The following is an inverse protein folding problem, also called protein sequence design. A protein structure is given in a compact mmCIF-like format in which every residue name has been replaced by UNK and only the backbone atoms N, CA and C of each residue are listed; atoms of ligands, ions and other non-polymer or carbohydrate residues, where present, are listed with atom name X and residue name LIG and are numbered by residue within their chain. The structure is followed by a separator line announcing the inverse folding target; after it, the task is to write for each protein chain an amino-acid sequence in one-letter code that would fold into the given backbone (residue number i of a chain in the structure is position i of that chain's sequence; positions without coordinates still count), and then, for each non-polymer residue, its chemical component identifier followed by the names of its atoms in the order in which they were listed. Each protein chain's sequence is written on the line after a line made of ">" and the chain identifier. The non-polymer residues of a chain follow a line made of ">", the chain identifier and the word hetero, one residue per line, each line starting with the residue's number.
data_IF_306414618007
#
_entry.id   IF_306414618007
#
_cell.length_a   1.000
_cell.length_b   1.000
_cell.length_c   1.000
_cell.angle_alpha   90.00
_cell.angle_beta   90.00
_cell.angle_gamma   90.00
#
_symmetry.space_group_name_H-M   'P 1'
#
loop_
_entity.id
_entity.type
_entity.pdbx_description
1 polymer ?
#
# COMPACT_ATOMS: atom_id res chain seq x y z
N UNK A 1 15.22 -13.09 -15.18
CA UNK A 1 14.34 -12.13 -14.40
C UNK A 1 13.38 -11.33 -15.43
N UNK A 2 12.09 -11.39 -15.01
CA UNK A 2 11.21 -10.36 -15.73
C UNK A 2 10.84 -9.00 -15.09
N UNK A 3 9.82 -8.03 -15.85
CA UNK A 3 10.27 -6.67 -15.59
C UNK A 3 9.64 -6.09 -13.75
N UNK A 4 8.89 -7.39 -13.35
CA UNK A 4 8.10 -7.02 -12.02
C UNK A 4 9.33 -7.57 -11.00
N UNK A 5 9.64 -8.70 -11.49
CA UNK A 5 11.11 -9.07 -10.24
C UNK A 5 12.19 -8.01 -10.00
N UNK A 6 12.28 -7.73 -11.84
CA UNK A 6 13.44 -6.19 -11.48
C UNK A 6 13.29 -5.18 -10.68
N UNK A 7 11.89 -4.92 -10.54
CA UNK A 7 11.33 -3.46 -10.12
C UNK A 7 11.59 -3.93 -8.29
N UNK A 8 10.51 -5.45 -8.34
CA UNK A 8 10.68 -5.77 -6.60
C UNK A 8 12.59 -6.08 -5.98
N UNK A 9 12.90 -5.93 -7.11
CA UNK A 9 14.46 -6.51 -6.56
C UNK A 9 15.07 -5.17 -6.12
N UNK A 10 14.52 -4.09 -6.21
CA UNK A 10 15.50 -2.83 -5.95
C UNK A 10 14.84 -2.78 -3.94
N UNK A 11 14.44 -3.25 -3.59
CA UNK A 11 13.52 -3.29 -2.44
C UNK A 11 13.40 -4.70 -1.38
N UNK A 12 13.75 -5.72 -2.44
CA UNK A 12 13.17 -6.96 -1.85
C UNK A 12 14.88 -7.75 -2.16
N UNK A 13 14.87 -9.27 -1.42
CA UNK A 13 16.17 -9.91 -1.95
C UNK A 13 15.54 -10.23 -2.91
N UNK A 14 16.14 -10.48 -4.08
CA UNK A 14 16.26 -11.09 -5.27
C UNK A 14 15.23 -12.28 -4.73
N UNK A 15 15.32 -13.24 -4.47
CA UNK A 15 14.62 -14.60 -4.28
C UNK A 15 13.19 -14.48 -3.96
N UNK A 16 12.58 -13.57 -3.00
CA UNK A 16 11.57 -13.12 -2.49
C UNK A 16 10.92 -12.30 -3.41
N UNK A 17 11.56 -11.48 -4.25
CA UNK A 17 10.93 -10.37 -4.84
C UNK A 17 10.84 -11.35 -6.18
N UNK A 18 11.51 -12.18 -6.78
CA UNK A 18 10.50 -13.66 -7.60
C UNK A 18 9.39 -14.32 -7.47
N UNK A 19 9.25 -14.61 -5.94
CA UNK A 19 8.05 -15.28 -5.90
C UNK A 19 6.82 -14.50 -5.55
N UNK A 20 7.45 -13.07 -5.06
CA UNK A 20 6.04 -12.54 -4.58
C UNK A 20 5.59 -11.59 -6.08
N UNK A 21 6.92 -11.40 -7.08
CA UNK A 21 6.16 -11.17 -8.59
C UNK A 21 4.93 -12.13 -9.21
N UNK A 22 5.16 -13.26 -8.89
CA UNK A 22 4.51 -14.21 -9.92
C UNK A 22 2.77 -13.93 -9.11
N UNK A 23 2.63 -13.97 -7.61
CA UNK A 23 1.89 -13.89 -6.81
C UNK A 23 0.84 -12.93 -6.86
N UNK A 24 1.55 -11.82 -7.49
CA UNK A 24 1.41 -10.15 -7.68
C UNK A 24 0.47 -9.79 -9.40
N UNK A 25 1.43 -11.05 -10.39
CA UNK A 25 1.36 -10.86 -11.71
C UNK A 25 -0.22 -11.60 -11.62
N UNK A 26 -0.58 -12.44 -11.22
CA UNK A 26 -1.54 -13.64 -10.64
C UNK A 26 -2.48 -13.04 -9.82
N UNK A 27 -2.47 -12.31 -9.52
CA UNK A 27 -3.53 -10.83 -8.40
C UNK A 27 -4.41 -10.11 -9.55
N UNK A 28 -3.36 -9.45 -10.23
CA UNK A 28 -3.67 -8.47 -11.03
C UNK A 28 -4.88 -9.00 -12.33
N UNK A 29 -4.35 -10.59 -12.56
CA UNK A 29 -5.55 -10.67 -13.12
C UNK A 29 -7.00 -11.05 -12.80
N UNK A 30 -6.60 -11.85 -11.10
CA UNK A 30 -7.70 -12.07 -10.92
C UNK A 30 -8.38 -11.18 -9.84
N UNK A 31 -8.05 -10.35 -9.20
CA UNK A 31 -8.39 -9.27 -8.27
C UNK A 31 -8.39 -9.81 -6.78
N UNK A 32 -7.70 -11.13 -6.78
CA UNK A 32 -7.08 -12.10 -5.69
C UNK A 32 -6.49 -13.06 -5.96
N UNK A 33 -6.02 -13.36 -4.43
CA UNK A 33 -5.63 -14.54 -4.78
C UNK A 33 -5.84 -15.43 -3.87
N UNK A 34 -6.15 -16.58 -3.40
CA UNK A 34 -6.19 -17.30 -2.83
C UNK A 34 -4.41 -18.34 -1.68
N UNK A 35 -4.75 -18.81 -0.58
CA UNK A 35 -3.82 -19.27 -0.13
C UNK A 35 -3.06 -20.87 -0.56
N UNK A 36 -4.12 -21.20 -1.23
CA UNK A 36 -3.76 -22.57 -2.21
C UNK A 36 -3.32 -22.32 -3.29
N UNK A 37 -3.87 -21.23 -3.95
CA UNK A 37 -2.58 -20.89 -5.23
C UNK A 37 -1.76 -20.44 -5.23
N UNK A 38 -1.33 -19.39 -4.08
CA UNK A 38 0.15 -19.14 -3.56
C UNK A 38 0.75 -20.24 -3.23
N UNK A 39 0.57 -21.62 -2.31
CA UNK A 39 1.21 -22.77 -2.15
C UNK A 39 1.78 -23.30 -3.19
N UNK A 40 0.76 -23.61 -4.59
CA UNK A 40 0.76 -24.28 -5.55
C UNK A 40 1.66 -23.37 -6.62
N UNK A 41 2.01 -22.00 -6.33
CA UNK A 41 2.59 -21.30 -7.19
C UNK A 41 4.03 -21.13 -6.64
N UNK A 42 4.36 -21.39 -5.02
CA UNK A 42 5.23 -21.26 -4.03
C UNK A 42 5.30 -22.32 -3.45
N UNK A 43 6.30 -23.66 -3.94
CA UNK A 43 6.63 -24.69 -3.18
C UNK A 43 7.66 -24.24 -1.82
N UNK A 44 6.75 -24.07 -1.03
CA UNK A 44 7.22 -24.69 0.53
C UNK A 44 7.51 -23.33 1.03
N UNK A 45 7.30 -22.07 0.30
CA UNK A 45 7.32 -20.51 0.74
C UNK A 45 6.45 -19.55 0.77
N UNK A 46 4.77 -20.35 0.88
CA UNK A 46 3.84 -19.38 0.19
C UNK A 46 3.73 -18.52 1.85
N UNK A 47 3.66 -19.20 2.81
CA UNK A 47 3.87 -18.40 4.26
C UNK A 47 4.27 -17.52 4.69
N UNK A 48 5.54 -17.57 4.25
CA UNK A 48 6.65 -16.19 4.40
C UNK A 48 6.17 -15.10 3.08
N UNK A 49 5.82 -15.73 1.83
CA UNK A 49 6.05 -14.58 0.85
C UNK A 49 4.52 -13.74 1.08
N UNK A 50 3.27 -14.46 1.43
CA UNK A 50 2.45 -13.92 2.06
C UNK A 50 2.49 -12.88 3.42
N UNK A 51 3.26 -13.58 3.95
CA UNK A 51 3.87 -12.38 5.35
C UNK A 51 4.65 -10.82 4.43
N UNK A 52 5.59 -11.54 4.05
CA UNK A 52 6.21 -10.27 3.17
C UNK A 52 5.32 -9.33 2.37
N UNK A 53 4.49 -10.03 1.42
CA UNK A 53 2.99 -9.29 0.73
C UNK A 53 2.39 -8.30 1.94
N UNK A 54 2.23 -9.03 3.20
CA UNK A 54 1.47 -8.10 3.62
C UNK A 54 2.17 -7.19 4.51
N UNK A 55 3.72 -7.43 4.89
CA UNK A 55 4.75 -6.37 5.60
C UNK A 55 4.98 -5.07 4.78
N UNK A 56 4.95 -5.30 3.15
CA UNK A 56 4.83 -4.02 2.32
C UNK A 56 3.49 -3.71 2.01
N UNK A 57 2.61 -4.04 2.71
CA UNK A 57 0.71 -3.85 2.18
C UNK A 57 0.58 -3.94 0.74
N UNK A 58 1.18 -5.05 0.06
CA UNK A 58 1.10 -5.67 -1.11
C UNK A 58 -0.03 -6.37 -1.52
N UNK A 59 -0.23 -7.11 -0.30
CA UNK A 59 -1.18 -7.95 -0.54
C UNK A 59 -1.55 -8.09 0.99
N UNK A 60 -3.18 -7.87 0.81
CA UNK A 60 -3.97 -7.69 2.27
C UNK A 60 -5.22 -8.61 2.40
N UNK A 61 -4.85 -9.32 3.70
CA UNK A 61 -6.03 -10.10 4.00
C UNK A 61 -7.00 -9.49 3.58
N UNK A 62 -8.19 -10.94 2.90
CA UNK A 62 -9.57 -10.26 3.15
C UNK A 62 -10.52 -10.36 4.52
N UNK A 63 -9.93 -11.02 5.34
CA UNK A 63 -11.01 -11.48 6.62
C UNK A 63 -10.31 -10.15 7.31
N UNK A 64 -10.95 -10.19 7.87
CA UNK A 64 -10.72 -8.88 9.07
C UNK A 64 -11.70 -9.18 10.21
N UNK A 65 -10.93 -8.39 11.35
CA UNK A 65 -11.87 -8.80 13.04
C UNK A 65 -12.84 -7.82 13.03
N UNK A 66 -12.71 -6.64 12.24
CA UNK A 66 -13.60 -5.28 12.83
C UNK A 66 -13.74 -4.58 11.58
N UNK A 67 -12.97 -4.04 11.51
CA UNK A 67 -13.51 -2.97 10.09
C UNK A 67 -12.25 -3.56 9.21
N UNK A 68 -12.05 -2.79 7.77
CA UNK A 68 -11.53 -3.07 6.54
C UNK A 68 -10.13 -2.77 6.75
N UNK A 69 -9.26 -1.61 7.85
CA UNK A 69 -8.33 -1.21 8.21
C UNK A 69 -7.58 -1.99 8.26
N UNK A 70 -6.00 -1.86 7.96
CA UNK A 70 -4.62 -2.51 7.99
C UNK A 70 -4.36 -3.37 9.30
N UNK A 71 -4.90 -2.77 10.08
CA UNK A 71 -4.41 -3.23 11.54
C UNK A 71 -5.53 -4.21 11.85
N UNK A 72 -6.53 -4.09 11.23
CA UNK A 72 -7.95 -5.19 11.76
C UNK A 72 -7.89 -6.87 10.61
N UNK A 73 -7.35 -6.74 10.02
CA UNK A 73 -7.27 -7.55 8.98
C UNK A 73 -6.13 -8.95 9.49
N UNK A 74 -6.65 -9.77 9.52
CA UNK A 74 -6.46 -11.24 10.08
C UNK A 74 -5.51 -11.70 8.99
N UNK A 75 -4.07 -11.75 9.19
CA UNK A 75 -3.37 -12.69 8.60
C UNK A 75 -3.22 -14.39 8.95
N UNK A 76 -3.81 -14.88 8.83
CA UNK A 76 -3.57 -16.32 8.77
C UNK A 76 -3.01 -17.46 7.69
N UNK A 77 -2.12 -17.55 7.48
CA UNK A 77 -1.70 -18.26 5.94
C UNK A 77 -1.74 -19.84 6.11
N UNK A 78 -3.23 -19.75 5.92
CA UNK A 78 -4.05 -21.28 5.75
C UNK A 78 -4.69 -21.14 4.41
N UNK A 79 -5.56 -22.28 4.36
CA UNK A 79 -6.45 -22.94 3.47
C UNK A 79 -7.54 -22.38 3.76
N UNK A 80 -8.29 -21.68 2.70
CA UNK A 80 -10.00 -20.62 2.93
C UNK A 80 -9.65 -19.09 2.65
N UNK A 81 -8.28 -18.77 3.25
CA UNK A 81 -7.99 -17.63 3.43
C UNK A 81 -7.61 -16.86 1.83
N UNK A 82 -8.14 -15.77 1.59
CA UNK A 82 -7.47 -14.81 0.68
C UNK A 82 -7.41 -13.68 0.72
N UNK A 83 -6.66 -13.19 -0.36
CA UNK A 83 -5.61 -12.15 -0.32
C UNK A 83 -5.97 -10.73 -1.50
N UNK A 84 -5.66 -9.38 -1.14
CA UNK A 84 -6.51 -8.58 -2.43
C UNK A 84 -5.09 -7.57 -2.30
N UNK A 85 -4.94 -6.62 -3.29
CA UNK A 85 -3.90 -5.44 -3.28
C UNK A 85 -4.68 -4.66 -3.12
N UNK A 86 -4.17 -3.64 -2.73
CA UNK A 86 -4.84 -2.31 -3.08
C UNK A 86 -4.80 -1.44 -3.96
N UNK A 87 -5.49 -0.84 -4.38
CA UNK A 87 -5.85 0.29 -5.36
C UNK A 87 -4.55 0.77 -6.10
N UNK A 88 -3.43 1.53 -4.98
CA UNK A 88 -2.65 1.90 -5.69
C UNK A 88 -0.99 1.38 -5.85
N UNK A 89 -1.44 0.19 -5.00
CA UNK A 89 -0.46 -1.06 -5.31
C UNK A 89 -0.96 -1.87 -6.95
N UNK A 90 -2.41 -2.20 -6.94
CA UNK A 90 -2.12 -2.40 -8.76
C UNK A 90 -2.07 -1.68 -9.50
N UNK A 91 -1.59 -0.31 -9.48
CA UNK A 91 -1.29 0.40 -10.54
C UNK A 91 0.50 0.68 -10.17
N UNK A 92 1.31 0.18 -8.85
CA UNK A 92 2.77 -0.01 -8.90
C UNK A 92 2.91 -1.08 -9.53
N UNK A 93 2.39 -2.07 -9.48
CA UNK A 93 2.58 -3.63 -9.65
C UNK A 93 2.60 -3.71 -11.69
N UNK A 94 1.40 -3.07 -12.14
CA UNK A 94 0.90 -2.56 -13.51
C UNK A 94 1.86 -1.70 -14.45
N UNK A 95 2.56 -0.77 -13.55
CA UNK A 95 3.49 -0.07 -14.06
C UNK A 95 5.19 -0.48 -14.01
N UNK A 96 5.06 -1.69 -12.93
CA UNK A 96 6.44 -2.34 -13.19
C UNK A 96 6.31 -3.61 -13.91
N UNK A 97 5.33 -4.19 -14.60
CA UNK A 97 5.22 -4.81 -15.00
C UNK A 97 5.38 -4.54 -16.62
N UNK A 98 5.10 -3.28 -17.12
CA UNK A 98 5.26 -2.55 -18.24
C UNK A 98 6.92 -2.16 -18.70
N UNK A 99 7.80 -1.55 -17.59
CA UNK A 99 8.79 -0.22 -17.44
C UNK A 99 9.73 -1.69 -16.56
N UNK A 100 9.59 -2.57 -15.92
CA UNK A 100 10.63 -2.49 -14.85
C UNK A 100 11.29 -1.89 -14.07
N UNK A 101 10.34 -1.01 -13.41
CA UNK A 101 11.07 -0.16 -12.04
C UNK A 101 9.32 0.21 -12.38
N UNK A 102 9.80 0.48 -10.05
CA UNK A 102 9.21 0.73 -8.77
C UNK A 102 9.00 2.21 -9.15
N UNK A 103 7.42 2.36 -9.18
CA UNK A 103 7.27 4.34 -9.46
C UNK A 103 6.09 4.03 -8.79
N UNK A 104 6.19 4.96 -7.40
CA UNK A 104 5.45 5.14 -6.68
C UNK A 104 5.12 6.71 -7.30
N UNK A 105 5.49 7.42 -7.68
CA UNK A 105 4.69 8.68 -8.54
C UNK A 105 3.50 8.34 -9.26
N UNK A 106 3.92 7.92 -10.49
CA UNK A 106 3.31 7.28 -11.41
C UNK A 106 1.94 7.10 -10.69
N UNK A 107 2.40 5.90 -9.69
CA UNK A 107 1.22 4.75 -9.27
C UNK A 107 0.08 5.68 -8.91
N UNK A 108 0.57 6.75 -7.88
CA UNK A 108 -0.11 7.58 -7.26
C UNK A 108 -0.95 8.31 -8.22
N UNK A 109 -0.25 8.98 -9.51
CA UNK A 109 -1.23 10.33 -10.01
C UNK A 109 -1.97 9.27 -10.62
N UNK A 110 -2.09 7.81 -11.31
CA UNK A 110 -3.15 7.22 -11.88
C UNK A 110 -4.14 6.85 -10.59
N UNK A 111 -4.28 6.14 -9.32
CA UNK A 111 -4.77 5.72 -8.46
C UNK A 111 -6.15 7.16 -8.30
N UNK A 112 -4.93 8.15 -8.47
CA UNK A 112 -6.00 9.76 -8.24
C UNK A 112 -7.03 10.19 -9.30
N UNK A 113 -6.76 9.46 -10.60
CA UNK A 113 -7.24 10.11 -11.92
C UNK A 113 -8.55 8.93 -11.51
N UNK A 114 -7.86 7.49 -11.67
CA UNK A 114 -9.24 6.83 -11.48
C UNK A 114 -10.63 7.27 -10.93
N UNK A 115 -10.53 8.18 -9.23
CA UNK A 115 -11.27 8.51 -8.49
C UNK A 115 -11.85 9.89 -8.45
N UNK A 116 -11.44 10.69 -9.72
CA UNK A 116 -11.72 11.75 -10.48
C UNK A 116 -11.34 13.00 -9.63
N UNK A 117 -10.15 12.63 -8.93
CA UNK A 117 -9.29 13.65 -7.95
C UNK A 117 -8.82 14.94 -9.09
N UNK A 118 -9.44 15.90 -9.20
CA UNK A 118 -9.10 17.07 -9.99
C UNK A 118 -7.66 17.61 -9.82
N UNK A 119 -7.16 17.23 -8.58
CA UNK A 119 -5.83 18.13 -8.46
C UNK A 119 -4.34 16.60 -8.21
N UNK A 120 -5.23 15.82 -9.18
CA UNK A 120 -4.23 14.60 -9.05
C UNK A 120 -2.69 14.35 -9.32
N UNK A 121 -2.42 15.11 -10.27
CA UNK A 121 -1.18 15.55 -10.59
C UNK A 121 -0.27 16.66 -9.30
N UNK A 122 -0.83 16.43 -8.09
CA UNK A 122 -0.45 17.32 -6.99
C UNK A 122 -0.18 16.25 -5.88
N UNK A 123 -1.11 15.06 -6.18
CA UNK A 123 -0.92 14.08 -5.07
C UNK A 123 0.20 13.54 -4.92
N UNK A 124 1.19 13.02 -5.79
CA UNK A 124 2.63 12.68 -5.35
C UNK A 124 3.44 13.71 -4.36
N UNK A 125 3.10 14.63 -5.00
CA UNK A 125 3.85 15.68 -3.84
C UNK A 125 2.93 16.16 -2.16
N UNK A 126 2.02 16.01 -2.25
CA UNK A 126 1.46 15.42 -0.82
C UNK A 126 2.42 14.05 -0.29
N UNK A 127 1.65 12.66 -0.84
CA UNK A 127 2.34 11.24 -0.30
C UNK A 127 3.73 11.80 -0.04
N UNK A 128 4.76 12.25 -0.91
CA UNK A 128 6.12 12.49 -0.95
C UNK A 128 6.54 13.71 0.68
N UNK A 129 5.70 14.18 0.35
CA UNK A 129 5.85 15.27 1.75
C UNK A 129 5.32 14.39 2.68
N UNK A 130 4.29 14.01 3.11
CA UNK A 130 3.91 12.75 4.24
C UNK A 130 5.02 11.92 4.29
N UNK A 131 5.37 10.98 3.55
CA UNK A 131 6.12 10.58 3.51
C UNK A 131 7.94 10.57 4.44
N UNK A 132 8.31 12.47 3.71
CA UNK A 132 8.94 12.83 4.50
C UNK A 132 8.97 13.27 5.70
N UNK A 133 7.76 12.88 6.43
CA UNK A 133 7.60 13.42 7.86
C UNK A 133 7.26 11.91 8.75
N UNK A 134 6.97 10.97 8.22
CA UNK A 134 6.74 9.64 9.02
C UNK A 134 7.85 9.16 9.57
N UNK A 135 7.48 8.36 10.85
CA UNK A 135 8.27 7.92 11.69
C UNK A 135 7.89 7.08 12.55
N UNK A 136 8.78 5.31 11.46
CA UNK A 136 8.01 4.26 11.62
C UNK A 136 7.21 3.82 11.01
N UNK A 137 6.66 4.64 9.56
CA UNK A 137 5.59 4.49 8.44
C UNK A 137 4.52 5.25 9.51
N UNK A 138 4.24 5.96 10.48
CA UNK A 138 3.41 6.76 11.12
C UNK A 138 3.53 8.50 11.19
N UNK A 139 2.19 8.81 10.69
CA UNK A 139 1.99 10.29 10.78
C UNK A 139 0.06 10.69 11.62
N UNK A 140 0.82 11.66 11.59
CA UNK A 140 -0.49 12.03 12.52
C UNK A 140 -1.26 12.93 11.41
N UNK A 141 -2.77 13.29 12.51
CA UNK A 141 -3.44 14.15 11.75
C UNK A 141 -3.71 15.77 11.30
N UNK A 142 -2.73 16.15 12.53
CA UNK A 142 -2.43 17.75 12.33
C UNK A 142 -1.33 17.56 11.63
N UNK A 143 -0.45 16.61 11.44
CA UNK A 143 0.90 16.65 10.35
C UNK A 143 0.10 17.14 8.78
N UNK A 144 -0.69 15.71 8.55
CA UNK A 144 -1.07 16.17 6.70
C UNK A 144 -2.31 17.09 6.91
N UNK A 145 -2.69 17.41 7.90
CA UNK A 145 -3.50 18.77 7.59
C UNK A 145 -2.90 19.94 7.36
N UNK A 146 -1.49 20.28 7.94
CA UNK A 146 -0.51 20.87 8.35
C UNK A 146 0.48 21.24 6.27
N UNK A 147 -0.04 19.72 5.90
CA UNK A 147 1.29 19.45 4.43
C UNK A 147 -0.19 19.90 3.26
N UNK A 148 -1.37 19.45 3.81
CA UNK A 148 -2.32 20.11 3.02
C UNK A 148 -2.81 21.37 2.80
N UNK A 149 -2.42 22.32 3.89
CA UNK A 149 -2.57 23.69 3.85
C UNK A 149 -1.58 23.94 3.36
N UNK A 150 -0.24 23.78 3.55
CA UNK A 150 1.29 24.24 2.57
C UNK A 150 1.50 24.25 1.17
N UNK A 151 0.45 23.46 0.56
CA UNK A 151 0.09 23.04 -0.67
C UNK A 151 -1.02 23.43 -0.87
N UNK A 152 -1.90 24.51 -0.84
CA UNK A 152 -2.96 25.27 -1.34
C UNK A 152 -4.47 24.24 -1.37
N UNK A 153 -4.06 23.09 -0.10
CA UNK A 153 -4.93 22.01 0.11
C UNK A 153 -5.91 21.84 0.87
N UNK A 154 -5.67 22.95 1.99
CA UNK A 154 -6.47 23.20 3.15
C UNK A 154 -8.06 22.37 3.20
N UNK A 155 -8.74 23.27 2.40
CA UNK A 155 -10.46 23.39 2.22
C UNK A 155 -10.73 21.84 1.97
N UNK A 156 -9.81 21.19 1.52
CA UNK A 156 -10.42 19.44 1.08
C UNK A 156 -9.43 18.70 2.41
N UNK A 157 -8.77 18.81 3.29
CA UNK A 157 -8.18 17.99 4.32
C UNK A 157 -9.06 16.71 4.25
N UNK A 158 -10.61 16.75 4.89
CA UNK A 158 -11.48 15.75 5.01
C UNK A 158 -11.61 15.00 3.66
N UNK A 159 -12.20 15.13 2.62
CA UNK A 159 -11.68 14.78 1.50
C UNK A 159 -11.06 14.23 1.32
N UNK A 160 -9.60 14.49 0.97
CA UNK A 160 -8.28 13.57 0.85
C UNK A 160 -8.10 12.95 2.03
N UNK A 161 -8.15 12.88 3.00
CA UNK A 161 -7.71 12.10 3.84
C UNK A 161 -8.80 10.72 3.85
N UNK A 162 -9.99 10.89 3.33
CA UNK A 162 -10.75 9.45 2.51
C UNK A 162 -10.23 9.35 1.13
N UNK A 163 -9.95 9.89 0.42
CA UNK A 163 -9.43 9.03 -0.81
C UNK A 163 -7.90 9.04 -0.62
N UNK A 164 -7.44 9.29 -0.10
CA UNK A 164 -6.45 8.34 0.23
C UNK A 164 -6.29 7.01 1.21
N UNK A 165 -6.85 7.15 2.20
CA UNK A 165 -7.55 5.31 2.37
C UNK A 165 -8.05 4.93 1.45
N UNK A 166 -9.27 5.41 0.61
CA UNK A 166 -9.77 4.14 -0.28
C UNK A 166 -8.64 4.48 -1.74
N UNK A 167 -8.11 5.03 -1.71
CA UNK A 167 -7.02 4.70 -2.61
C UNK A 167 -5.55 3.72 -2.29
N UNK A 168 -5.94 3.29 -0.83
CA UNK A 168 -4.75 2.22 -0.27
C UNK A 168 -3.20 2.77 -0.04
N UNK A 169 -2.76 4.16 0.21
CA UNK A 169 -2.16 5.07 0.08
C UNK A 169 -1.83 4.39 1.85
N UNK A 170 -3.22 4.85 2.81
CA UNK A 170 -2.78 5.04 4.13
C UNK A 170 -3.74 4.30 4.61
N UNK A 171 -3.48 3.94 5.87
CA UNK A 171 -4.81 3.35 6.98
C UNK A 171 -4.61 3.58 8.16
N UNK A 172 -6.23 4.29 8.95
CA UNK A 172 -5.45 4.21 9.92
C UNK A 172 -5.57 3.34 11.11
N UNK A 173 -4.63 3.60 12.44
CA UNK A 173 -4.17 3.05 13.42
C UNK A 173 -4.95 3.19 14.69
N UNK A 174 -5.70 2.59 14.83
CA UNK A 174 -7.50 2.58 15.78
C UNK A 174 -6.62 1.61 17.10
N UNK A 175 -5.81 0.83 16.86
CA UNK A 175 -5.23 0.24 18.31
C UNK A 175 -4.10 0.89 18.65
N UNK A 176 -3.53 2.37 18.01
CA UNK A 176 -3.09 3.11 18.91
C UNK A 176 -3.94 4.28 19.71
N UNK A 177 -5.45 4.11 20.03
CA UNK A 177 -6.34 5.00 20.53
C UNK A 177 -5.59 5.52 21.98
N UNK A 178 -4.54 5.12 22.91
CA UNK A 178 -3.70 6.01 23.80
C UNK A 178 -3.18 7.04 23.12
N UNK A 179 -2.55 6.36 22.04
CA UNK A 179 -1.50 7.63 21.23
C UNK A 179 -2.22 8.67 20.60
N UNK A 180 -3.42 8.15 19.79
CA UNK A 180 -3.96 9.16 19.28
C UNK A 180 -4.78 10.11 19.91
N UNK A 181 -5.06 10.25 21.77
CA UNK A 181 -5.37 10.63 22.67
C UNK A 181 -4.35 11.27 22.99
N UNK A 182 -3.24 11.09 23.28
CA UNK A 182 -1.97 11.95 23.73
C UNK A 182 -1.07 12.80 22.80
N UNK A 183 -1.59 12.36 21.31
CA UNK A 183 -1.02 13.63 19.92
C UNK A 183 -2.38 14.47 19.81
N UNK A 184 -3.70 14.29 20.57
CA UNK A 184 -4.64 15.10 20.11
C UNK A 184 -5.20 14.74 19.07
N UNK A 185 -5.16 13.85 18.33
CA UNK A 185 -5.17 13.17 16.52
C UNK A 185 -5.65 12.35 16.08
N UNK A 186 -5.70 11.80 15.34
CA UNK A 186 -5.46 10.27 14.60
C UNK A 186 -4.63 10.23 14.09
N UNK A 187 -4.02 8.74 13.87
CA UNK A 187 -2.37 8.65 13.42
C UNK A 187 -3.19 7.63 12.88
N UNK A 188 -2.44 7.17 11.38
CA UNK A 188 -2.79 6.61 10.44
C UNK A 188 -0.94 6.18 9.80
N UNK A 189 -1.17 4.82 8.98
CA UNK A 189 0.46 4.04 8.71
C UNK A 189 0.45 4.42 7.26
N UNK A 190 0.96 4.74 6.54
CA UNK A 190 1.49 4.85 5.19
C UNK A 190 1.57 3.86 4.61
N UNK A 191 1.29 3.07 3.33
CA UNK A 191 1.25 2.32 2.48
C UNK A 191 3.09 2.25 1.91
N UNK A 192 3.49 1.14 2.93
CA UNK A 192 5.28 1.25 3.00
C UNK A 192 6.14 1.09 1.33
N UNK A 193 5.41 0.41 0.96
CA UNK A 193 5.99 0.14 -0.79
C UNK A 193 5.81 1.23 -1.24
N UNK A 194 4.97 2.73 -1.06
CA UNK A 194 5.55 4.49 -1.50
C UNK A 194 6.47 4.91 -1.36
N UNK A 195 7.03 3.99 -0.07
CA UNK A 195 8.41 4.94 0.44
C UNK A 195 9.54 4.67 -0.29
N UNK A 196 9.88 3.39 -1.01
CA UNK A 196 10.32 3.02 -2.15
C UNK A 196 10.33 2.93 -3.64
N UNK A 197 11.48 2.86 -3.86
CA UNK A 197 11.77 3.01 -5.86
C UNK A 197 11.88 4.41 -6.12
N UNK A 198 12.32 4.53 -7.03
CA UNK A 198 13.19 5.79 -7.46
C UNK A 198 14.03 5.12 -8.57
N UNK A 199 14.10 6.24 -9.54
CA UNK A 199 15.08 5.92 -10.99
C UNK A 199 16.14 5.79 -10.72
#
# INVERSE_FOLDING_TARGET
>A
MNKLQKALSSFLKSADANKLAQLLEKSIKTGKISYEEAERMINGDAEDILILGYSWRLLLPIRAAKSGDWEDRILIPRSGETYQMPNVVKHLVENANETGYWDPEKAIIEVFRNIGEPDSHKMPLLVGRMASEVKGHRINGIQIKKICTDLGLGDRVDPLLSELKACGIMSPKLGSLTDAIREGSPIYELNPSLLVGGK
#
